data_IF_959481566987
#
_entry.id   IF_959481566987
#
_cell.length_a   1.000
_cell.length_b   1.000
_cell.length_c   1.000
_cell.angle_alpha   90.00
_cell.angle_beta   90.00
_cell.angle_gamma   90.00
#
_symmetry.space_group_name_H-M   'P 1'
#
loop_
_entity.id
_entity.type
_entity.pdbx_description
1 polymer ?
#
# COMPACT_ATOMS: atom_id res chain seq x y z
N UNK A 1 -7.81 -8.53 7.16
CA UNK A 1 -8.67 -8.66 6.00
C UNK A 1 -10.16 -9.04 5.80
N UNK A 2 -10.92 -7.99 5.30
CA UNK A 2 -12.62 -8.56 5.86
C UNK A 2 -12.48 -10.05 4.69
N UNK A 3 -13.44 -10.66 5.02
CA UNK A 3 -13.64 -12.16 3.92
C UNK A 3 -14.32 -11.86 2.65
N UNK A 4 -15.13 -10.73 2.78
CA UNK A 4 -15.52 -9.92 1.52
C UNK A 4 -14.14 -9.66 0.62
N UNK A 5 -13.56 -9.14 0.68
CA UNK A 5 -11.90 -8.78 0.26
C UNK A 5 -11.39 -9.80 -0.51
N UNK A 6 -11.12 -10.97 0.96
CA UNK A 6 -10.43 -11.99 0.15
C UNK A 6 -11.14 -13.17 -1.21
N UNK A 7 -12.71 -12.99 -0.78
CA UNK A 7 -13.65 -13.73 -1.77
C UNK A 7 -13.92 -12.92 -3.07
N UNK A 8 -13.53 -11.51 -3.29
CA UNK A 8 -13.41 -11.00 -4.71
C UNK A 8 -12.56 -11.02 -4.86
N UNK A 9 -11.55 -11.18 -4.56
CA UNK A 9 -9.95 -11.37 -5.16
C UNK A 9 -9.78 -12.51 -5.91
N UNK A 10 -9.74 -13.55 -4.72
CA UNK A 10 -10.25 -15.32 -5.31
C UNK A 10 -11.13 -14.92 -6.08
N UNK A 11 -12.15 -14.93 -6.35
CA UNK A 11 -13.02 -15.09 -7.16
C UNK A 11 -12.56 -14.02 -8.58
N UNK A 12 -12.57 -12.82 -8.51
CA UNK A 12 -12.11 -12.44 -9.73
C UNK A 12 -10.72 -13.02 -10.46
N UNK A 13 -9.83 -13.20 -9.71
CA UNK A 13 -8.62 -14.12 -10.31
C UNK A 13 -8.86 -15.54 -10.62
N UNK A 14 -9.58 -15.81 -10.29
CA UNK A 14 -10.73 -17.71 -10.55
C UNK A 14 -11.04 -17.83 -11.53
N UNK A 15 -12.31 -16.25 -11.68
CA UNK A 15 -12.94 -16.35 -13.12
C UNK A 15 -11.98 -15.79 -13.92
N UNK A 16 -11.37 -15.41 -14.11
CA UNK A 16 -10.11 -14.82 -15.26
C UNK A 16 -9.12 -15.73 -15.64
N UNK A 17 -8.73 -16.65 -14.36
CA UNK A 17 -7.64 -17.98 -14.93
C UNK A 17 -8.32 -19.15 -15.45
N UNK A 18 -9.87 -19.35 -15.05
CA UNK A 18 -10.74 -20.11 -15.72
C UNK A 18 -11.07 -20.11 -17.04
N UNK A 19 -11.43 -18.71 -17.51
CA UNK A 19 -11.91 -18.49 -18.58
C UNK A 19 -10.62 -18.35 -19.94
N UNK A 20 -8.89 -18.03 -19.32
CA UNK A 20 -8.02 -18.38 -20.02
C UNK A 20 -7.63 -19.50 -20.01
N UNK A 21 -8.18 -20.86 -19.30
CA UNK A 21 -7.62 -21.88 -19.36
C UNK A 21 -8.50 -22.99 -20.64
N UNK A 22 -10.05 -22.30 -20.78
CA UNK A 22 -11.12 -22.23 -21.58
C UNK A 22 -10.56 -22.39 -22.73
N UNK A 23 -9.68 -20.97 -23.00
CA UNK A 23 -9.47 -20.44 -24.11
C UNK A 23 -8.06 -20.67 -24.91
N UNK A 24 -7.21 -22.01 -24.33
CA UNK A 24 -6.47 -22.55 -25.24
C UNK A 24 -5.23 -22.58 -24.30
N UNK A 25 -5.42 -22.42 -22.98
CA UNK A 25 -4.65 -22.93 -21.90
C UNK A 25 -3.23 -21.12 -21.22
N UNK A 26 -3.15 -20.99 -20.17
CA UNK A 26 -2.47 -19.68 -19.90
C UNK A 26 -1.37 -19.32 -20.39
N UNK A 27 -0.85 -20.29 -20.96
CA UNK A 27 0.19 -20.24 -22.01
C UNK A 27 0.30 -18.95 -23.09
N UNK A 28 -0.74 -19.00 -23.14
CA UNK A 28 -1.10 -18.18 -24.52
C UNK A 28 -1.44 -16.90 -23.79
N UNK A 29 -1.51 -16.16 -23.29
CA UNK A 29 -1.56 -14.92 -22.71
C UNK A 29 -0.44 -14.54 -22.22
N UNK A 30 0.61 -15.49 -21.86
CA UNK A 30 2.03 -15.07 -21.05
C UNK A 30 2.98 -14.85 -22.50
N UNK A 31 2.42 -13.57 -22.47
CA UNK A 31 4.04 -12.87 -23.20
C UNK A 31 5.02 -12.10 -22.43
N UNK A 32 6.57 -12.27 -22.77
CA UNK A 32 7.75 -12.25 -21.74
C UNK A 32 7.49 -10.59 -21.99
N UNK A 33 7.80 -10.27 -23.33
CA UNK A 33 7.94 -8.44 -23.91
C UNK A 33 6.86 -7.69 -23.20
N UNK A 34 5.43 -8.75 -23.11
CA UNK A 34 4.24 -7.20 -22.46
C UNK A 34 4.71 -7.38 -20.77
N UNK A 35 4.81 -8.48 -20.27
CA UNK A 35 5.52 -8.88 -18.94
C UNK A 35 6.13 -7.80 -18.39
N UNK A 36 7.66 -7.48 -19.06
CA UNK A 36 8.47 -6.61 -18.95
C UNK A 36 8.14 -4.99 -19.10
N UNK A 37 7.14 -4.97 -20.39
CA UNK A 37 6.70 -3.49 -20.61
C UNK A 37 5.70 -3.35 -19.73
N UNK A 38 4.82 -3.58 -19.24
CA UNK A 38 4.17 -3.47 -18.21
C UNK A 38 4.22 -3.27 -16.67
N UNK A 39 4.96 -4.22 -15.89
CA UNK A 39 5.13 -3.80 -14.63
C UNK A 39 6.78 -3.51 -14.61
N UNK A 40 7.94 -4.19 -15.64
CA UNK A 40 8.98 -3.40 -15.17
C UNK A 40 8.76 -1.78 -15.65
N UNK A 41 8.27 -1.40 -16.86
CA UNK A 41 8.37 -0.08 -17.21
C UNK A 41 7.37 0.64 -16.26
N UNK A 42 6.25 -0.31 -15.58
CA UNK A 42 5.25 0.80 -14.33
C UNK A 42 6.34 1.23 -12.91
N UNK A 43 7.54 0.04 -12.90
CA UNK A 43 8.08 0.51 -11.67
C UNK A 43 9.22 1.50 -12.16
N UNK A 44 9.77 1.70 -13.28
CA UNK A 44 10.65 2.75 -13.73
C UNK A 44 9.96 4.09 -13.39
N UNK A 45 9.08 4.28 -14.54
CA UNK A 45 7.91 5.40 -14.43
C UNK A 45 7.66 5.90 -13.10
N UNK A 46 7.08 5.13 -12.32
CA UNK A 46 7.03 5.51 -10.74
C UNK A 46 8.03 6.16 -10.10
N UNK A 47 9.15 5.23 -9.90
CA UNK A 47 10.28 5.35 -9.59
C UNK A 47 10.93 7.09 -10.13
N UNK A 48 11.16 6.76 -11.35
CA UNK A 48 10.91 8.46 -11.62
C UNK A 48 10.34 9.91 -11.15
N UNK A 49 9.14 9.46 -10.19
CA UNK A 49 8.44 10.21 -9.45
C UNK A 49 8.48 10.81 -8.24
N UNK A 50 9.11 9.64 -7.87
CA UNK A 50 9.22 9.36 -6.14
C UNK A 50 11.27 9.42 -5.76
N UNK A 51 11.07 9.15 -4.50
CA UNK A 51 12.64 9.49 -3.79
C UNK A 51 12.83 7.36 -3.87
N UNK A 52 13.84 7.24 -4.13
CA UNK A 52 14.17 5.71 -3.78
C UNK A 52 13.95 5.51 -2.65
N UNK A 53 14.06 6.12 -1.52
CA UNK A 53 13.59 5.61 -0.02
C UNK A 53 12.65 5.58 -0.06
N UNK A 54 11.74 6.00 -0.39
CA UNK A 54 9.94 6.51 -0.51
C UNK A 54 8.99 5.42 -1.07
N UNK A 55 9.77 4.81 -2.14
CA UNK A 55 9.44 3.77 -3.01
C UNK A 55 9.75 2.74 -2.57
N UNK A 56 10.66 2.47 -1.86
CA UNK A 56 11.42 1.04 -1.10
C UNK A 56 10.54 0.94 0.17
N UNK A 57 9.47 2.22 0.81
CA UNK A 57 8.93 1.98 2.07
C UNK A 57 7.58 1.80 1.36
N UNK A 58 7.21 1.93 0.41
CA UNK A 58 5.50 1.94 0.12
C UNK A 58 5.47 0.38 0.23
N UNK A 59 6.09 -0.71 0.09
CA UNK A 59 6.00 -2.15 0.48
C UNK A 59 5.82 -2.38 1.47
N UNK A 60 6.46 -1.87 2.65
CA UNK A 60 6.48 -2.01 4.32
C UNK A 60 4.96 -1.44 4.60
N UNK A 61 4.64 -0.02 4.04
CA UNK A 61 3.16 0.02 4.14
C UNK A 61 2.36 -1.08 3.61
N UNK A 62 2.37 -1.68 2.28
CA UNK A 62 1.70 -2.44 1.66
C UNK A 62 1.51 -3.82 2.57
N UNK A 63 2.90 -4.15 2.99
CA UNK A 63 2.70 -4.97 4.06
C UNK A 63 1.92 -4.88 5.25
N UNK A 64 1.91 -4.09 5.84
CA UNK A 64 1.33 -3.75 6.95
C UNK A 64 -0.09 -3.70 6.97
N UNK A 65 -0.71 -2.93 5.68
CA UNK A 65 -2.22 -2.97 5.28
C UNK A 65 -3.04 -4.26 5.23
N UNK A 66 -2.17 -5.48 4.75
CA UNK A 66 -2.92 -7.36 5.41
C UNK A 66 -2.43 -7.62 6.43
N UNK A 67 -1.54 -7.25 7.14
CA UNK A 67 -1.33 -8.23 8.75
C UNK A 67 -1.84 -7.33 9.90
N UNK A 68 -2.10 -5.50 9.78
CA UNK A 68 -2.49 -4.76 10.99
C UNK A 68 -3.80 -5.08 11.36
N UNK A 69 -3.66 -5.49 12.59
CA UNK A 69 -5.64 -5.48 13.47
C UNK A 69 -5.02 -3.82 13.98
N UNK A 70 -6.60 -3.54 13.68
CA UNK A 70 -7.14 -2.38 14.22
C UNK A 70 -7.54 -2.23 15.92
N UNK A 71 -6.90 -1.38 16.51
CA UNK A 71 -7.58 -1.61 17.95
C UNK A 71 -8.79 -0.93 17.76
N UNK A 72 -9.42 -1.64 18.50
CA UNK A 72 -11.31 -0.96 18.44
C UNK A 72 -11.08 0.62 19.10
N UNK A 73 -11.76 1.60 18.61
CA UNK A 73 -11.57 2.70 19.22
C UNK A 73 -12.67 2.59 20.50
N UNK A 74 -13.05 1.94 20.77
CA UNK A 74 -13.86 1.86 22.28
C UNK A 74 -13.05 1.22 23.35
N UNK A 75 -12.06 0.29 23.23
CA UNK A 75 -11.21 -0.24 23.96
C UNK A 75 -10.30 0.99 24.38
N UNK A 76 -9.79 1.72 23.48
CA UNK A 76 -8.89 2.72 23.11
C UNK A 76 -9.47 3.74 24.00
N UNK A 77 -10.58 3.81 24.70
CA UNK A 77 -11.54 5.18 24.63
C UNK A 77 -11.51 4.87 26.62
N UNK A 78 -11.55 3.74 26.89
CA UNK A 78 -11.89 2.87 28.50
C UNK A 78 -10.52 2.85 28.81
N UNK A 79 -9.90 2.40 27.72
CA UNK A 79 -8.22 2.74 28.58
C UNK A 79 -7.17 4.08 28.58
N UNK A 80 -8.11 5.37 28.20
CA UNK A 80 -7.53 6.77 28.28
C UNK A 80 -8.76 7.25 29.61
N UNK A 81 -9.91 6.86 29.28
CA UNK A 81 -10.95 6.95 30.83
C UNK A 81 -9.90 6.89 32.19
N UNK A 82 -9.80 5.05 31.89
CA UNK A 82 -9.34 4.35 33.05
C UNK A 82 -7.82 5.80 33.49
N UNK A 83 -6.97 5.65 32.36
CA UNK A 83 -5.31 6.16 33.22
C UNK A 83 -5.77 8.09 33.52
N UNK A 84 -7.38 8.67 32.86
CA UNK A 84 -7.02 10.05 33.54
C UNK A 84 -7.75 9.87 34.69
N UNK A 85 -8.63 8.47 35.28
CA UNK A 85 -9.15 8.55 36.39
C UNK A 85 -7.85 8.29 37.79
N UNK A 86 -6.95 7.21 37.34
CA UNK A 86 -5.40 7.36 37.77
C UNK A 86 -4.97 8.69 37.97
N UNK A 87 -4.88 9.21 36.91
CA UNK A 87 -3.76 10.58 37.10
C UNK A 87 -4.41 11.27 38.17
N UNK A 88 -5.90 11.51 37.63
CA UNK A 88 -6.23 12.57 38.88
C UNK A 88 -6.68 12.05 40.54
N UNK A 89 -6.34 10.79 40.55
CA UNK A 89 -6.36 10.35 41.87
C UNK A 89 -4.90 10.57 42.64
N UNK A 90 -4.13 9.85 41.79
CA UNK A 90 -2.51 9.32 42.68
C UNK A 90 -1.20 9.95 41.75
N UNK A 91 -2.06 11.08 40.48
CA UNK A 91 -0.89 12.25 40.17
C UNK A 91 -0.51 11.65 39.03
N UNK A 92 0.26 12.24 38.07
CA UNK A 92 0.45 11.76 36.84
C UNK A 92 1.79 11.13 36.89
N UNK A 93 2.70 10.58 38.23
CA UNK A 93 3.71 10.20 38.21
C UNK A 93 3.17 8.46 38.13
N UNK A 94 2.00 8.31 38.84
CA UNK A 94 1.57 7.27 38.57
C UNK A 94 1.13 6.05 37.28
N UNK A 95 1.39 7.11 36.37
CA UNK A 95 1.69 6.36 34.80
C UNK A 95 2.47 5.97 34.27
N UNK A 96 3.77 6.03 35.06
CA UNK A 96 5.06 5.71 35.12
C UNK A 96 5.06 4.16 34.36
N UNK A 97 4.68 3.36 35.39
CA UNK A 97 4.90 1.83 35.21
C UNK A 97 3.73 1.58 34.72
N UNK A 98 2.88 2.35 34.28
CA UNK A 98 1.57 1.94 33.49
C UNK A 98 1.72 1.11 31.97
N UNK A 99 1.09 0.17 31.43
CA UNK A 99 1.38 -0.48 30.48
C UNK A 99 0.54 -0.17 29.60
N UNK A 100 0.44 0.44 28.28
CA UNK A 100 -0.48 0.96 27.69
C UNK A 100 -0.49 0.16 25.96
N UNK A 101 -1.37 0.02 25.65
CA UNK A 101 -1.88 -0.90 24.63
C UNK A 101 -1.25 0.21 23.16
N UNK A 102 -1.44 1.03 22.86
CA UNK A 102 -1.02 1.63 22.15
C UNK A 102 0.09 2.83 22.26
N UNK A 103 1.19 2.69 21.42
CA UNK A 103 2.31 3.46 21.35
C UNK A 103 2.51 4.71 21.12
N UNK A 104 1.53 5.13 20.78
CA UNK A 104 1.21 7.09 20.30
C UNK A 104 0.84 7.42 21.65
N UNK A 105 -0.12 6.93 22.44
CA UNK A 105 -0.64 7.05 23.71
C UNK A 105 0.00 7.04 24.78
N UNK A 106 1.34 5.83 24.79
CA UNK A 106 2.13 5.60 25.52
C UNK A 106 3.20 6.73 25.63
N UNK A 107 3.76 7.26 24.52
CA UNK A 107 4.44 8.48 24.22
C UNK A 107 4.22 9.70 24.71
N UNK A 108 2.65 9.88 24.43
CA UNK A 108 2.29 11.08 25.20
C UNK A 108 2.06 10.88 26.31
N UNK A 109 1.93 9.82 27.07
CA UNK A 109 1.74 9.76 28.62
C UNK A 109 3.36 9.92 29.23
N UNK A 110 4.44 9.19 28.79
CA UNK A 110 5.83 9.87 29.14
C UNK A 110 6.09 11.27 29.13
N UNK A 111 5.42 11.73 28.23
CA UNK A 111 5.80 13.22 27.86
C UNK A 111 4.98 14.25 28.96
N UNK A 112 3.78 13.65 29.32
CA UNK A 112 2.90 13.76 30.90
C UNK A 112 3.95 13.79 32.12
N UNK A 113 4.34 12.63 32.34
CA UNK A 113 5.18 12.20 33.51
C UNK A 113 6.70 12.83 33.19
N UNK A 114 7.07 13.33 32.84
CA UNK A 114 8.36 14.22 32.17
C UNK A 114 8.25 15.38 32.47
N UNK A 115 6.96 15.74 33.13
CA UNK A 115 6.75 17.07 33.38
C UNK A 115 6.65 18.36 32.16
N UNK A 116 6.13 17.92 30.97
CA UNK A 116 6.08 18.65 30.12
C UNK A 116 4.79 19.07 30.18
N UNK A 117 4.93 20.55 29.56
CA UNK A 117 3.71 21.62 29.69
C UNK A 117 2.25 21.15 28.41
N UNK A 118 1.31 20.55 29.13
CA UNK A 118 0.28 19.92 28.11
C UNK A 118 -0.17 20.20 26.92
N UNK A 119 -0.46 21.69 26.37
CA UNK A 119 0.08 22.58 25.35
C UNK A 119 1.28 22.28 24.54
N UNK A 120 2.30 22.16 24.96
CA UNK A 120 3.50 21.39 24.58
C UNK A 120 3.50 19.77 23.96
N UNK A 121 2.99 19.12 25.05
CA UNK A 121 2.70 17.53 24.96
C UNK A 121 1.77 17.52 23.67
N UNK A 122 0.14 18.57 23.51
CA UNK A 122 -0.54 18.53 22.61
C UNK A 122 0.12 18.99 21.33
N UNK A 123 0.95 19.91 21.00
CA UNK A 123 1.95 19.90 19.69
C UNK A 123 2.62 19.12 19.53
N UNK A 124 3.11 18.43 20.00
CA UNK A 124 4.34 17.24 19.62
C UNK A 124 3.38 16.21 19.12
N UNK A 125 2.42 15.53 19.69
CA UNK A 125 1.72 14.60 19.30
C UNK A 125 0.80 14.73 18.28
N UNK A 126 0.37 16.50 17.96
CA UNK A 126 0.01 16.91 16.57
C UNK A 126 0.74 16.45 15.71
N UNK A 127 2.07 16.91 15.55
CA UNK A 127 2.97 17.65 14.57
C UNK A 127 3.38 15.67 14.27
N UNK A 128 3.99 14.69 15.26
CA UNK A 128 4.25 13.49 14.93
C UNK A 128 2.90 12.84 14.56
N UNK A 129 1.81 13.01 14.48
CA UNK A 129 0.40 12.57 13.66
C UNK A 129 0.17 12.86 12.36
N UNK A 130 0.53 14.32 12.30
CA UNK A 130 0.11 14.81 10.73
C UNK A 130 1.95 14.13 10.27
N UNK A 131 3.18 14.23 10.68
CA UNK A 131 4.22 13.21 9.57
C UNK A 131 3.89 11.91 9.67
N UNK A 132 3.37 11.13 10.34
CA UNK A 132 3.20 9.85 10.17
C UNK A 132 2.24 9.75 9.30
N UNK A 133 1.24 10.59 9.07
CA UNK A 133 -0.07 10.55 7.96
C UNK A 133 0.48 11.12 6.57
N UNK A 134 1.09 11.90 6.40
CA UNK A 134 2.44 12.43 5.48
C UNK A 134 3.33 11.36 4.33
N UNK A 135 3.45 10.39 6.03
CA UNK A 135 3.90 9.09 5.52
C UNK A 135 3.59 7.88 4.52
N UNK A 136 2.25 8.02 5.14
CA UNK A 136 1.26 7.07 4.80
C UNK A 136 0.81 7.63 3.50
N UNK A 137 0.13 8.80 3.55
CA UNK A 137 -0.14 9.29 2.21
C UNK A 137 0.93 8.94 0.91
N UNK A 138 2.29 9.67 0.85
CA UNK A 138 2.97 9.22 0.29
C UNK A 138 2.92 7.43 -0.30
N UNK A 139 3.38 6.94 0.68
CA UNK A 139 3.16 5.48 0.17
C UNK A 139 1.68 4.67 -0.52
N UNK A 140 0.55 5.05 -0.12
CA UNK A 140 -0.48 5.77 -0.63
C UNK A 140 -0.74 5.53 -2.53
N UNK A 141 0.08 7.16 -2.56
CA UNK A 141 0.26 7.28 -3.72
C UNK A 141 1.25 7.31 -4.62
N UNK A 142 2.02 6.30 -4.23
CA UNK A 142 2.83 5.66 -4.92
C UNK A 142 2.29 4.63 -5.78
N UNK A 143 1.72 3.92 -4.87
CA UNK A 143 0.40 2.60 -5.30
C UNK A 143 -0.80 3.08 -6.39
N UNK A 144 -1.15 4.16 -5.89
CA UNK A 144 -2.38 4.71 -6.99
C UNK A 144 -1.47 5.09 -8.16
N UNK A 145 0.15 5.58 -8.09
CA UNK A 145 0.43 6.03 -9.60
C UNK A 145 0.53 5.00 -10.28
N UNK A 146 1.13 3.60 -9.16
CA UNK A 146 0.98 2.52 -10.79
C UNK A 146 0.01 1.79 -10.75
N UNK A 147 -0.95 2.35 -10.00
CA UNK A 147 -2.36 1.57 -11.08
C UNK A 147 -2.54 2.66 -11.70
N UNK A 148 -2.39 4.01 -11.82
CA UNK A 148 -2.64 4.54 -12.92
C UNK A 148 -2.33 4.41 -14.59
N UNK A 149 -0.73 4.35 -14.48
CA UNK A 149 0.61 4.05 -14.72
C UNK A 149 0.32 2.74 -15.76
N UNK A 150 0.22 1.24 -15.07
CA UNK A 150 0.27 0.29 -15.68
C UNK A 150 -0.75 0.10 -17.04
N UNK A 151 -2.12 0.42 -17.05
CA UNK A 151 -2.48 0.82 -18.01
C UNK A 151 -1.98 0.90 -19.57
N UNK A 152 -1.58 2.41 -19.10
CA UNK A 152 -0.34 3.34 -19.76
C UNK A 152 0.23 3.09 -20.44
N UNK A 153 1.31 1.85 -19.81
CA UNK A 153 2.36 1.23 -19.98
C UNK A 153 1.88 -0.10 -21.08
N UNK A 154 0.23 -0.65 -21.11
CA UNK A 154 -0.33 -1.83 -21.67
C UNK A 154 -0.49 -0.96 -22.88
N UNK A 155 -0.89 0.09 -23.44
CA UNK A 155 -1.32 1.17 -24.35
C UNK A 155 -0.19 1.35 -24.92
N UNK A 156 0.96 1.21 -24.66
CA UNK A 156 2.42 1.45 -24.94
C UNK A 156 2.60 0.03 -25.98
N UNK A 157 2.54 -1.19 -24.88
CA UNK A 157 2.95 -2.51 -25.57
C UNK A 157 2.16 -2.83 -26.58
N UNK A 158 0.90 -2.43 -26.94
CA UNK A 158 -0.25 -3.07 -28.05
C UNK A 158 0.32 -1.87 -29.04
N UNK A 159 0.88 -0.82 -28.91
CA UNK A 159 1.96 -0.31 -30.14
C UNK A 159 3.06 -0.52 -30.80
N UNK A 160 3.75 -0.89 -29.93
CA UNK A 160 5.14 -1.81 -30.19
C UNK A 160 4.51 -2.81 -30.61
N UNK A 161 3.72 -3.75 -30.19
CA UNK A 161 3.52 -4.77 -31.04
C UNK A 161 2.64 -4.83 -32.14
N UNK A 162 1.97 -3.57 -32.59
CA UNK A 162 1.42 -3.45 -33.74
C UNK A 162 2.59 -2.98 -35.02
N UNK A 163 3.51 -2.46 -34.33
CA UNK A 163 4.51 -1.53 -35.39
C UNK A 163 5.54 -2.77 -35.90
N UNK A 164 5.30 -3.84 -34.25
CA UNK A 164 6.29 -5.15 -35.08
C UNK A 164 5.69 -5.94 -36.14
N UNK A 165 4.33 -6.25 -36.19
CA UNK A 165 3.61 -6.64 -36.64
C UNK A 165 3.76 -6.22 -38.41
N UNK A 166 3.58 -4.57 -38.13
CA UNK A 166 3.22 -4.16 -39.61
C UNK A 166 5.07 -4.26 -40.55
N UNK A 167 5.84 -4.30 -39.63
CA UNK A 167 7.51 -4.61 -40.11
C UNK A 167 8.04 -5.85 -40.54
N UNK A 168 6.81 -7.08 -40.42
CA UNK A 168 7.06 -8.54 -40.50
C UNK A 168 5.96 -8.61 -41.07
N UNK A 169 5.26 -7.30 -42.23
CA UNK A 169 4.03 -8.08 -42.68
C UNK A 169 4.14 -8.90 -44.10
N UNK A 170 5.66 -9.03 -44.69
CA UNK A 170 5.53 -10.52 -45.55
C UNK A 170 5.89 -11.79 -45.02
N UNK A 171 5.52 -12.20 -43.70
CA UNK A 171 5.86 -13.23 -42.85
C UNK A 171 4.29 -13.61 -41.95
N UNK A 172 3.51 -14.40 -42.70
CA UNK A 172 2.36 -14.56 -41.70
C UNK A 172 2.62 -15.37 -40.59
N UNK A 173 3.84 -15.83 -40.67
CA UNK A 173 3.96 -16.61 -39.48
C UNK A 173 4.40 -15.58 -38.15
N UNK A 174 4.82 -14.58 -38.63
CA UNK A 174 5.16 -13.45 -37.34
C UNK A 174 4.14 -12.40 -36.84
N UNK A 175 3.23 -12.95 -37.65
CA UNK A 175 1.82 -12.08 -37.13
C UNK A 175 1.42 -12.48 -35.89
N UNK A 176 1.17 -13.82 -35.68
CA UNK A 176 0.52 -13.83 -34.05
C UNK A 176 1.36 -13.65 -32.91
N UNK A 177 3.06 -13.87 -33.09
CA UNK A 177 3.59 -12.90 -31.74
C UNK A 177 3.49 -11.84 -31.56
N UNK A 178 3.69 -10.96 -32.76
CA UNK A 178 3.77 -9.71 -32.62
C UNK A 178 2.35 -9.02 -32.22
N UNK A 179 1.04 -9.74 -32.52
CA UNK A 179 -0.17 -9.08 -31.82
C UNK A 179 -0.35 -9.68 -30.28
N UNK A 180 0.33 -10.64 -29.87
CA UNK A 180 0.13 -10.88 -28.70
C UNK A 180 1.09 -9.69 -27.42
N UNK A 181 1.75 -8.98 -27.64
CA UNK A 181 2.26 -7.51 -27.05
C UNK A 181 0.93 -7.04 -27.20
#
# INVERSE_FOLDING_TARGET
MDLATLLGILGAFGIIGGAMTMSGGIGIFVDIPSVLIVLVGTFFVVLMKFNLSQFLGCFKIAGKAFIFKLVDPVDLIDEVVELADDARKNGLLSLEDKEVSDAFLQSGIQLLVDGHDPEVVRSLLYKDMSETLKRHEVGSAIWKQMGDTAPAMGMVGTLIGLVAMLANMSDPASIGPAMAV
#
